data_IF_211059593677
#
_entry.id   IF_211059593677
#
_cell.length_a   1.000
_cell.length_b   1.000
_cell.length_c   1.000
_cell.angle_alpha   90.00
_cell.angle_beta   90.00
_cell.angle_gamma   90.00
#
_symmetry.space_group_name_H-M   'P 1'
#
loop_
_entity.id
_entity.type
_entity.pdbx_description
1 polymer ?
#
# COMPACT_ATOMS: atom_id res chain seq x y z
N UNK A 1 -16.45 -20.81 -10.94
CA UNK A 1 -17.33 -20.76 -12.06
C UNK A 1 -18.55 -21.35 -12.07
N UNK A 2 -19.19 -20.55 -12.38
CA UNK A 2 -20.50 -21.57 -12.63
C UNK A 2 -20.25 -22.41 -14.13
N UNK A 3 -21.16 -23.80 -14.10
CA UNK A 3 -20.96 -24.76 -15.07
C UNK A 3 -20.95 -23.65 -16.76
N UNK A 4 -22.00 -22.84 -16.75
CA UNK A 4 -22.07 -21.75 -18.37
C UNK A 4 -21.22 -20.54 -18.10
N UNK A 5 -20.67 -20.71 -17.44
CA UNK A 5 -19.22 -19.83 -17.53
C UNK A 5 -17.88 -20.23 -18.21
N UNK A 6 -17.67 -21.94 -18.09
CA UNK A 6 -16.97 -22.46 -18.66
C UNK A 6 -16.62 -22.72 -20.21
N UNK A 7 -15.16 -22.47 -20.99
CA UNK A 7 -14.87 -22.36 -21.91
C UNK A 7 -15.82 -20.80 -22.48
N UNK A 8 -16.38 -20.01 -21.83
CA UNK A 8 -16.64 -18.78 -22.57
C UNK A 8 -15.49 -17.86 -23.86
N UNK A 9 -14.65 -17.72 -22.68
CA UNK A 9 -13.13 -17.10 -23.30
C UNK A 9 -12.60 -17.88 -24.46
N UNK A 10 -12.83 -19.16 -24.12
CA UNK A 10 -11.99 -19.89 -24.66
C UNK A 10 -9.86 -19.92 -24.05
N UNK A 11 -9.70 -19.17 -23.50
CA UNK A 11 -8.62 -18.73 -23.01
C UNK A 11 -8.26 -19.15 -21.17
N UNK A 12 -8.97 -19.81 -20.70
CA UNK A 12 -8.79 -20.74 -19.69
C UNK A 12 -9.43 -20.45 -18.55
N UNK A 13 -9.97 -21.24 -17.12
CA UNK A 13 -10.32 -20.97 -16.17
C UNK A 13 -10.31 -19.27 -15.72
N UNK A 14 -9.37 -18.73 -15.38
CA UNK A 14 -9.00 -17.53 -14.90
C UNK A 14 -9.86 -16.67 -15.55
N UNK A 15 -9.74 -16.52 -16.80
CA UNK A 15 -10.15 -15.49 -18.35
C UNK A 15 -11.74 -15.68 -18.14
N UNK A 16 -11.84 -16.97 -17.98
CA UNK A 16 -13.71 -17.32 -17.97
C UNK A 16 -14.24 -16.45 -16.79
N UNK A 17 -13.48 -17.13 -15.32
CA UNK A 17 -13.91 -16.89 -14.52
C UNK A 17 -13.74 -14.91 -13.99
N UNK A 18 -13.09 -14.21 -14.89
CA UNK A 18 -13.06 -12.65 -14.66
C UNK A 18 -14.22 -12.15 -15.92
N UNK A 19 -14.77 -12.87 -16.60
CA UNK A 19 -15.79 -12.44 -17.22
C UNK A 19 -16.95 -12.49 -16.55
N UNK A 20 -17.05 -13.84 -15.71
CA UNK A 20 -18.28 -14.47 -15.28
C UNK A 20 -18.52 -13.25 -13.39
N UNK A 21 -16.97 -12.52 -13.32
CA UNK A 21 -16.77 -11.46 -12.32
C UNK A 21 -17.29 -10.61 -12.69
N UNK A 22 -16.97 -9.54 -13.92
CA UNK A 22 -17.43 -8.81 -14.33
C UNK A 22 -19.07 -8.39 -14.51
N UNK A 23 -19.59 -9.47 -15.18
CA UNK A 23 -20.92 -9.80 -15.22
C UNK A 23 -21.68 -9.33 -13.77
N UNK A 24 -20.98 -10.01 -12.28
CA UNK A 24 -21.77 -9.84 -11.72
C UNK A 24 -21.53 -8.40 -11.21
N UNK A 25 -20.57 -7.82 -11.06
CA UNK A 25 -20.52 -6.23 -11.23
C UNK A 25 -20.83 -5.48 -11.97
N UNK A 26 -21.44 -5.45 -13.05
CA UNK A 26 -22.33 -5.22 -13.92
C UNK A 26 -24.05 -5.31 -13.24
N UNK A 27 -24.12 -6.84 -12.80
CA UNK A 27 -25.47 -6.96 -12.06
C UNK A 27 -26.16 -5.60 -10.76
N UNK A 28 -24.43 -5.26 -9.94
CA UNK A 28 -25.09 -4.96 -8.77
C UNK A 28 -25.08 -2.83 -9.27
N UNK A 29 -24.35 -3.05 -10.64
CA UNK A 29 -24.22 -1.06 -10.80
C UNK A 29 -25.89 -1.21 -11.59
N UNK A 30 -26.33 -1.76 -11.97
CA UNK A 30 -27.87 -1.97 -12.66
C UNK A 30 -28.85 -1.89 -11.62
N UNK A 31 -28.48 -2.90 -10.34
CA UNK A 31 -29.46 -2.66 -9.20
C UNK A 31 -29.09 -1.19 -8.31
N UNK A 32 -28.10 -0.75 -8.68
CA UNK A 32 -28.01 0.88 -7.81
C UNK A 32 -29.02 1.50 -8.88
N UNK A 33 -29.20 1.57 -10.23
CA UNK A 33 -29.59 2.21 -10.90
C UNK A 33 -31.25 1.89 -10.67
N UNK A 34 -31.89 0.57 -10.98
CA UNK A 34 -32.85 0.06 -10.09
C UNK A 34 -33.56 0.55 -9.37
N UNK A 35 -32.85 0.99 -7.84
CA UNK A 35 -33.14 0.94 -6.97
C UNK A 35 -33.25 2.77 -7.11
N UNK A 36 -32.61 3.83 -7.69
CA UNK A 36 -32.21 5.08 -8.14
C UNK A 36 -31.41 5.54 -7.01
N UNK A 37 -30.38 5.22 -6.56
CA UNK A 37 -29.41 5.22 -5.44
C UNK A 37 -28.14 5.45 -5.80
N UNK A 38 -27.85 5.22 -7.48
CA UNK A 38 -26.49 5.23 -7.78
C UNK A 38 -25.79 6.38 -8.18
N UNK A 39 -26.75 7.67 -8.14
CA UNK A 39 -26.30 9.05 -7.83
C UNK A 39 -26.05 9.75 -6.59
N UNK A 40 -26.17 8.74 -5.40
CA UNK A 40 -25.77 9.29 -4.47
C UNK A 40 -25.17 7.75 -3.41
N UNK A 41 -24.16 7.15 -4.13
CA UNK A 41 -23.63 5.97 -3.90
C UNK A 41 -22.07 5.94 -4.39
N UNK A 42 -21.00 6.01 -3.46
CA UNK A 42 -19.82 5.55 -3.66
C UNK A 42 -19.37 3.96 -3.97
N UNK A 43 -18.86 4.12 -5.50
CA UNK A 43 -18.64 2.83 -5.99
C UNK A 43 -17.15 2.47 -5.79
N UNK A 44 -16.55 1.59 -5.12
CA UNK A 44 -15.43 1.34 -5.71
C UNK A 44 -14.59 0.10 -5.86
N UNK A 45 -13.85 -0.29 -6.88
CA UNK A 45 -13.91 -1.33 -7.33
C UNK A 45 -12.16 -1.32 -6.88
N UNK A 46 -11.73 -2.67 -6.55
CA UNK A 46 -10.50 -2.93 -6.24
C UNK A 46 -9.69 -4.14 -5.75
N UNK A 47 -8.99 -4.37 -5.29
CA UNK A 47 -8.18 -5.51 -4.55
C UNK A 47 -7.35 -5.44 -3.24
N UNK A 48 -7.16 -6.54 -2.43
CA UNK A 48 -6.50 -6.27 -1.38
C UNK A 48 -5.00 -6.38 -1.72
N UNK A 49 -4.49 -7.02 -2.39
CA UNK A 49 -3.00 -6.86 -2.93
C UNK A 49 -2.71 -7.34 -4.84
N UNK A 50 -1.40 -7.61 -4.62
CA UNK A 50 -1.01 -8.43 -5.96
C UNK A 50 -1.49 -9.45 -6.63
N UNK A 51 -0.84 -9.67 -7.54
CA UNK A 51 -1.71 -10.99 -8.24
C UNK A 51 -0.78 -12.52 -7.54
N UNK A 52 -0.90 -13.51 -7.07
CA UNK A 52 -0.75 -14.83 -7.13
C UNK A 52 -0.34 -15.91 -7.72
N UNK A 53 0.65 -16.35 -8.70
CA UNK A 53 1.21 -16.71 -9.21
C UNK A 53 0.57 -18.00 -9.07
N UNK A 54 -0.39 -18.59 -8.27
CA UNK A 54 -0.58 -20.44 -7.92
C UNK A 54 -1.89 -20.45 -9.24
N UNK A 55 -2.34 -19.83 -10.32
CA UNK A 55 -2.99 -20.38 -11.00
C UNK A 55 -2.28 -19.87 -12.55
N UNK A 56 -1.00 -20.03 -12.41
CA UNK A 56 0.07 -20.06 -13.71
C UNK A 56 -0.04 -21.75 -13.98
N UNK A 57 -0.07 -21.81 -15.90
CA UNK A 57 -0.14 -20.65 -16.67
C UNK A 57 -0.98 -19.79 -16.75
N UNK A 58 -2.83 -19.90 -16.41
CA UNK A 58 -4.03 -19.60 -16.86
C UNK A 58 -3.83 -17.78 -16.55
N UNK A 59 -3.59 -17.71 -15.25
CA UNK A 59 -3.42 -16.06 -15.14
C UNK A 59 -2.96 -15.72 -14.11
N UNK A 60 -3.31 -14.83 -13.79
CA UNK A 60 -3.05 -14.18 -12.33
C UNK A 60 -1.74 -13.69 -12.30
N UNK A 61 -1.52 -13.59 -13.59
CA UNK A 61 0.08 -12.86 -13.13
C UNK A 61 0.05 -11.37 -13.69
N UNK A 62 0.79 -10.45 -13.26
CA UNK A 62 1.06 -8.95 -13.83
C UNK A 62 2.51 -9.01 -14.52
N UNK A 63 2.64 -7.74 -15.39
CA UNK A 63 4.14 -7.18 -15.74
C UNK A 63 4.75 -6.76 -14.89
N UNK A 64 4.42 -6.34 -13.86
CA UNK A 64 5.24 -6.23 -12.41
C UNK A 64 6.06 -7.05 -11.74
N UNK A 65 7.02 -7.02 -11.18
CA UNK A 65 7.97 -8.14 -10.38
C UNK A 65 7.24 -8.47 -9.45
N UNK A 66 7.75 -9.80 -9.11
CA UNK A 66 6.88 -10.59 -7.68
C UNK A 66 5.49 -10.73 -7.81
N UNK A 67 5.12 -11.07 -7.25
CA UNK A 67 3.20 -11.57 -6.85
C UNK A 67 3.31 -11.23 -5.04
N UNK A 68 1.70 -11.42 -5.03
CA UNK A 68 1.67 -11.70 -3.67
C UNK A 68 2.08 -11.74 -2.79
N UNK A 69 2.41 -11.56 -1.21
CA UNK A 69 3.33 -11.55 0.00
C UNK A 69 4.88 -10.49 -0.56
N UNK A 70 5.17 -10.47 -1.60
CA UNK A 70 6.29 -9.74 -1.26
C UNK A 70 6.21 -8.52 -1.52
N UNK A 71 7.31 -7.99 -1.62
CA UNK A 71 7.64 -6.55 -0.91
C UNK A 71 7.87 -5.32 -2.67
N UNK A 72 7.80 -6.31 -4.16
CA UNK A 72 7.66 -5.56 -5.00
C UNK A 72 6.40 -5.09 -5.48
N UNK A 73 6.72 -4.23 -6.72
CA UNK A 73 5.34 -3.71 -7.66
C UNK A 73 4.31 -5.16 -7.68
N UNK A 74 4.33 -5.84 -7.89
CA UNK A 74 3.69 -7.03 -8.73
C UNK A 74 2.88 -7.83 -7.37
N UNK A 75 3.32 -7.18 -6.04
CA UNK A 75 3.06 -7.81 -4.79
C UNK A 75 2.05 -6.14 -3.91
N UNK A 76 2.33 -5.26 -4.51
CA UNK A 76 1.39 -4.04 -3.78
C UNK A 76 0.97 -3.35 -4.52
N UNK A 77 1.17 -3.39 -5.67
CA UNK A 77 0.98 -2.49 -6.61
C UNK A 77 -0.77 -2.94 -7.71
N UNK A 78 -2.04 -2.22 -7.20
CA UNK A 78 -3.22 -3.00 -7.41
C UNK A 78 -3.81 -2.17 -8.36
N UNK A 79 -4.82 -2.87 -9.14
CA UNK A 79 -5.71 -1.70 -9.92
C UNK A 79 -6.58 -0.95 -8.92
N UNK A 80 -7.43 -0.09 -9.21
CA UNK A 80 -8.67 0.52 -8.29
C UNK A 80 -9.49 0.89 -9.50
N UNK A 81 -10.58 1.46 -9.67
CA UNK A 81 -11.94 2.35 -10.17
C UNK A 81 -13.04 2.75 -9.19
N UNK A 82 -12.64 3.94 -9.48
CA UNK A 82 -14.29 4.70 -8.28
C UNK A 82 -15.08 5.52 -9.55
N UNK A 83 -16.45 5.18 -8.89
CA UNK A 83 -17.25 5.75 -9.57
C UNK A 83 -18.13 6.63 -7.98
N UNK A 84 -17.95 8.03 -8.84
CA UNK A 84 -18.31 8.97 -7.12
C UNK A 84 -19.06 10.21 -8.02
N UNK A 85 -19.93 10.23 -8.34
CA UNK A 85 -21.40 10.86 -9.08
C UNK A 85 -21.09 12.09 -8.22
N UNK A 86 -21.06 13.35 -9.01
CA UNK A 86 -20.70 14.80 -8.42
C UNK A 86 -19.45 15.16 -7.45
N UNK A 87 -18.28 14.25 -7.50
CA UNK A 87 -17.39 14.36 -6.84
C UNK A 87 -15.97 13.95 -7.73
N UNK A 88 -15.93 13.12 -8.58
CA UNK A 88 -15.24 12.64 -9.55
C UNK A 88 -15.25 12.38 -10.76
N UNK A 89 -15.00 13.65 -11.62
CA UNK A 89 -15.39 13.61 -13.34
C UNK A 89 -15.30 12.08 -13.81
N UNK A 90 -16.26 11.82 -14.78
CA UNK A 90 -15.97 10.75 -15.66
C UNK A 90 -14.42 10.69 -16.07
N UNK A 91 -14.17 9.99 -16.89
CA UNK A 91 -12.57 9.14 -17.48
C UNK A 91 -11.69 9.80 -16.79
N UNK A 92 -11.88 10.18 -15.37
CA UNK A 92 -10.18 10.99 -14.40
C UNK A 92 -9.47 10.05 -14.53
N UNK A 93 -8.11 10.07 -14.82
CA UNK A 93 -6.97 9.63 -14.20
C UNK A 93 -6.26 10.11 -13.81
N UNK A 94 -5.86 8.98 -12.47
CA UNK A 94 -5.29 9.25 -11.34
C UNK A 94 -3.75 8.62 -11.85
N UNK A 95 -2.57 9.34 -11.67
CA UNK A 95 -1.28 8.65 -11.67
C UNK A 95 -0.53 9.05 -9.80
N UNK A 96 -1.11 9.74 -8.73
CA UNK A 96 -0.93 10.12 -7.80
C UNK A 96 -0.73 8.76 -6.72
N UNK A 97 0.38 8.10 -6.02
CA UNK A 97 0.19 7.34 -5.36
C UNK A 97 -1.31 7.52 -4.59
N UNK A 98 -1.94 6.29 -4.20
CA UNK A 98 -2.81 5.92 -3.07
C UNK A 98 -2.49 5.05 -2.91
N UNK A 99 -2.96 4.76 -1.63
CA UNK A 99 -3.22 3.29 -0.57
C UNK A 99 -4.16 3.19 -0.07
N UNK A 100 -4.98 1.99 -0.17
CA UNK A 100 -5.96 1.53 0.56
C UNK A 100 -6.19 2.07 2.35
N UNK A 101 -4.64 2.54 2.96
CA UNK A 101 -5.23 3.06 4.28
C UNK A 101 -5.60 4.44 3.93
N UNK A 102 -6.13 5.03 2.61
CA UNK A 102 -6.35 6.20 2.58
C UNK A 102 -8.09 6.56 2.19
N UNK A 103 -8.48 5.21 2.13
CA UNK A 103 -10.13 5.26 1.96
C UNK A 103 -10.68 5.45 3.71
N UNK A 104 -10.21 4.98 4.41
CA UNK A 104 -11.01 5.07 5.32
C UNK A 104 -11.22 6.49 5.95
N UNK A 105 -10.04 7.51 6.34
CA UNK A 105 -9.93 8.67 6.02
C UNK A 105 -10.75 9.64 4.95
N UNK A 106 -11.18 9.66 4.08
CA UNK A 106 -11.23 9.90 2.65
C UNK A 106 -13.00 9.68 2.98
N UNK A 107 -13.42 8.48 2.97
CA UNK A 107 -14.72 7.84 3.18
C UNK A 107 -15.63 8.46 4.40
N UNK A 108 -14.44 8.42 5.50
CA UNK A 108 -15.19 9.77 6.97
C UNK A 108 -15.14 10.84 6.11
N UNK A 109 -14.17 11.68 5.52
CA UNK A 109 -14.61 12.83 4.76
C UNK A 109 -15.53 13.28 4.12
N UNK A 110 -16.08 12.15 3.40
CA UNK A 110 -17.29 12.15 2.64
C UNK A 110 -18.61 12.06 3.41
N UNK A 111 -18.72 11.62 4.53
CA UNK A 111 -19.58 10.88 5.49
C UNK A 111 -19.40 12.22 6.55
N UNK A 112 -18.83 13.75 6.46
CA UNK A 112 -18.74 14.89 6.95
C UNK A 112 -18.06 15.01 8.20
N UNK A 113 -17.07 13.69 8.35
CA UNK A 113 -16.11 13.93 9.59
C UNK A 113 -14.44 14.10 8.62
N UNK A 114 -14.27 15.24 7.89
CA UNK A 114 -13.18 14.87 7.51
C UNK A 114 -11.36 15.29 8.44
N UNK A 115 -11.82 15.53 9.80
CA UNK A 115 -11.00 15.64 10.71
C UNK A 115 -10.57 14.47 11.45
N UNK A 116 -11.18 13.18 10.75
CA UNK A 116 -11.31 12.05 11.89
C UNK A 116 -9.86 11.52 12.38
N UNK A 117 -8.47 11.54 11.66
CA UNK A 117 -7.35 11.52 12.16
C UNK A 117 -6.91 12.22 13.23
N UNK A 118 -7.11 13.87 13.51
CA UNK A 118 -7.08 14.59 14.24
C UNK A 118 -7.92 13.91 15.58
N UNK A 119 -9.55 13.85 15.22
CA UNK A 119 -10.34 13.34 16.21
C UNK A 119 -9.76 11.99 17.19
N UNK A 120 -9.61 11.07 16.08
CA UNK A 120 -8.72 9.61 16.78
C UNK A 120 -7.13 9.98 17.62
N UNK A 121 -6.26 10.61 16.74
CA UNK A 121 -5.13 10.95 18.01
C UNK A 121 -4.77 11.01 19.17
N UNK A 122 -6.36 12.56 19.07
CA UNK A 122 -6.75 13.00 20.40
C UNK A 122 -7.09 12.23 21.65
N UNK A 123 -8.01 11.09 21.11
CA UNK A 123 -8.63 10.30 21.70
C UNK A 123 -9.88 10.38 21.40
N UNK A 124 -10.49 9.45 20.44
CA UNK A 124 -12.50 9.93 20.21
C UNK A 124 -13.14 8.13 20.52
N UNK A 125 -14.54 9.03 21.12
CA UNK A 125 -15.59 7.80 21.84
C UNK A 125 -16.29 7.62 20.75
N UNK A 126 -16.38 6.46 20.73
CA UNK A 126 -17.32 5.71 19.42
C UNK A 126 -18.06 4.23 20.30
N UNK A 127 -19.37 4.41 20.21
CA UNK A 127 -20.27 3.58 20.70
C UNK A 127 -19.69 2.87 22.31
N UNK A 128 -19.59 3.91 23.03
CA UNK A 128 -19.03 4.15 24.60
C UNK A 128 -17.82 3.45 24.58
N UNK A 129 -16.78 3.07 23.06
CA UNK A 129 -15.66 3.01 23.36
C UNK A 129 -14.56 3.78 23.43
N UNK A 130 -13.55 4.24 23.90
CA UNK A 130 -12.68 5.27 23.69
C UNK A 130 -11.46 4.39 22.48
N UNK A 131 -11.24 5.24 21.56
CA UNK A 131 -9.88 4.86 20.97
C UNK A 131 -9.07 5.99 20.77
N UNK A 132 -7.59 5.58 21.20
CA UNK A 132 -6.36 6.70 20.64
C UNK A 132 -5.79 5.79 19.63
N UNK A 133 -5.70 6.45 18.61
CA UNK A 133 -4.92 5.64 17.52
C UNK A 133 -4.63 6.68 16.35
N UNK A 134 -3.58 6.47 15.50
CA UNK A 134 -2.86 7.00 14.75
C UNK A 134 -3.17 6.40 13.37
N UNK A 135 -3.77 7.14 12.45
CA UNK A 135 -4.18 6.77 11.10
C UNK A 135 -3.29 7.16 10.08
N UNK A 136 -2.21 6.08 9.36
CA UNK A 136 -1.05 6.36 8.15
C UNK A 136 -1.92 6.85 6.88
N UNK A 137 -3.35 6.85 6.81
CA UNK A 137 -4.28 7.02 5.88
C UNK A 137 -4.61 8.90 5.52
N UNK A 138 -4.25 9.33 4.10
CA UNK A 138 -4.83 10.35 4.30
C UNK A 138 -6.21 10.65 3.40
N UNK A 139 -6.39 11.77 3.77
CA UNK A 139 -8.24 12.13 3.11
C UNK A 139 -7.86 12.54 1.91
N UNK A 140 -8.49 12.05 0.51
CA UNK A 140 -7.93 12.03 -0.56
C UNK A 140 -9.12 12.97 -1.48
N UNK A 141 -10.21 13.32 -0.14
CA UNK A 141 -11.72 13.75 -0.98
C UNK A 141 -11.64 15.31 -1.46
N UNK A 142 -10.54 15.99 -0.79
CA UNK A 142 -9.86 17.39 -1.84
C UNK A 142 -9.64 17.56 -3.16
N UNK A 143 -8.40 16.30 -3.41
CA UNK A 143 -8.15 16.26 -4.55
C UNK A 143 -8.84 15.58 -5.21
N UNK A 144 -10.07 14.26 -4.76
CA UNK A 144 -11.04 14.05 -6.10
C UNK A 144 -11.86 14.87 -6.45
N UNK A 145 -12.32 15.91 -5.62
CA UNK A 145 -13.37 17.49 -5.89
C UNK A 145 -12.46 18.13 -6.55
N UNK A 146 -11.06 18.06 -7.62
CA UNK A 146 -10.21 18.98 -8.19
C UNK A 146 -9.54 20.23 -7.47
N UNK A 147 -10.02 20.20 -5.81
CA UNK A 147 -9.51 21.53 -5.24
C UNK A 147 -7.64 21.26 -4.82
N UNK A 148 -7.66 20.26 -5.09
CA UNK A 148 -6.24 20.12 -4.84
C UNK A 148 -5.27 19.79 -6.51
N UNK A 149 -4.04 19.82 -6.76
CA UNK A 149 -3.56 19.52 -8.13
C UNK A 149 -2.24 18.33 -7.88
N UNK A 150 -2.24 17.87 -6.89
CA UNK A 150 -1.73 16.82 -6.38
C UNK A 150 -2.18 15.92 -4.77
N UNK A 151 -2.54 14.48 -5.17
CA UNK A 151 -2.65 13.66 -3.97
C UNK A 151 -1.73 14.10 -2.48
N UNK A 152 -2.30 14.24 -1.52
CA UNK A 152 -1.55 14.28 -0.05
C UNK A 152 -0.46 13.42 0.27
N UNK A 153 -0.90 11.80 -0.92
CA UNK A 153 0.60 11.05 -0.18
C UNK A 153 2.01 10.77 -1.20
N UNK A 154 2.67 10.90 -0.22
CA UNK A 154 4.22 11.24 -0.86
C UNK A 154 5.31 10.05 -0.93
N UNK A 155 4.41 9.29 0.13
CA UNK A 155 5.45 7.84 0.51
C UNK A 155 4.26 6.47 0.40
N UNK A 156 5.14 5.67 0.22
CA UNK A 156 4.31 4.35 0.44
C UNK A 156 4.99 3.34 1.15
N UNK A 157 4.81 2.93 2.79
CA UNK A 157 5.63 1.59 2.85
C UNK A 157 5.73 0.34 2.90
N UNK A 158 6.59 -0.27 2.54
CA UNK A 158 6.64 -1.74 1.91
C UNK A 158 6.83 -2.69 3.67
N UNK A 159 6.01 -3.12 3.95
CA UNK A 159 6.04 -4.11 4.78
C UNK A 159 5.94 -5.67 4.44
N UNK A 160 6.70 -6.17 4.77
CA UNK A 160 6.66 -7.93 4.51
C UNK A 160 5.59 -8.53 5.64
N UNK A 161 5.48 -9.96 5.45
CA UNK A 161 4.66 -10.25 6.39
C UNK A 161 5.18 -10.65 7.61
N UNK A 162 6.28 -10.55 7.70
CA UNK A 162 6.90 -10.38 9.07
C UNK A 162 6.80 -9.04 10.26
N UNK A 163 6.34 -7.98 9.36
CA UNK A 163 6.48 -6.64 9.43
C UNK A 163 7.20 -6.44 10.01
N UNK A 164 8.43 -6.53 8.80
CA UNK A 164 10.01 -5.87 8.55
C UNK A 164 9.55 -5.04 7.47
N UNK A 165 10.09 -3.51 7.32
CA UNK A 165 10.05 -2.49 6.75
C UNK A 165 11.24 -2.66 5.59
N UNK A 166 10.85 -3.36 4.44
CA UNK A 166 11.61 -3.75 2.86
C UNK A 166 11.73 -2.89 2.62
N UNK A 167 11.19 -2.11 2.53
CA UNK A 167 11.28 -0.78 1.37
C UNK A 167 10.30 0.41 1.60
N UNK A 168 10.58 1.66 1.16
CA UNK A 168 10.22 2.99 0.94
C UNK A 168 9.58 3.06 -0.24
N UNK A 169 8.90 3.88 -0.60
CA UNK A 169 8.71 4.44 -2.20
C UNK A 169 8.52 5.57 -1.67
N UNK A 170 9.10 6.91 -1.75
CA UNK A 170 9.16 8.23 -2.47
C UNK A 170 8.78 8.66 -3.45
N UNK A 171 7.83 9.48 -3.63
CA UNK A 171 7.08 9.89 -4.64
C UNK A 171 7.38 8.56 -6.04
N UNK A 172 8.07 8.96 -7.11
CA UNK A 172 8.64 8.20 -8.17
C UNK A 172 9.61 7.12 -7.72
N UNK A 173 10.14 7.26 -6.48
CA UNK A 173 11.74 6.60 -6.49
C UNK A 173 10.97 5.66 -4.71
N UNK A 174 11.41 4.25 -5.16
CA UNK A 174 11.53 3.49 -4.67
C UNK A 174 13.17 2.86 -3.87
N UNK A 175 13.28 2.51 -2.84
CA UNK A 175 14.98 2.10 -1.90
C UNK A 175 13.96 0.90 -0.99
N UNK A 176 14.67 -0.12 -1.68
CA UNK A 176 14.69 -1.44 -0.85
C UNK A 176 15.80 -1.50 0.11
N UNK A 177 15.44 -1.54 1.50
CA UNK A 177 16.48 -2.35 2.17
C UNK A 177 16.51 -3.41 2.84
N UNK A 178 15.69 -4.66 2.32
CA UNK A 178 15.90 -5.96 1.97
C UNK A 178 14.70 -5.93 0.68
N UNK A 179 15.52 -7.38 0.02
CA UNK A 179 15.06 -7.69 -1.04
C UNK A 179 14.68 -9.43 -1.33
N UNK A 180 13.08 -9.39 -1.28
CA UNK A 180 12.68 -11.42 -0.93
C UNK A 180 13.17 -11.40 -2.75
N UNK A 181 13.76 -12.58 -2.48
CA UNK A 181 14.27 -13.15 -3.64
C UNK A 181 13.15 -14.59 -3.73
N UNK A 182 13.19 -15.32 -5.41
CA UNK A 182 12.45 -16.45 -6.04
C UNK A 182 11.73 -16.69 -4.53
N UNK A 183 10.47 -17.31 -4.48
CA UNK A 183 9.97 -18.26 -3.77
C UNK A 183 8.22 -17.77 -3.56
N UNK A 184 7.47 -18.81 -3.05
CA UNK A 184 6.18 -18.35 -2.91
C UNK A 184 5.94 -17.70 -1.84
N UNK A 185 4.71 -16.98 -1.73
CA UNK A 185 4.32 -16.57 0.03
C UNK A 185 4.99 -16.99 1.02
N UNK A 186 4.88 -18.51 1.39
CA UNK A 186 4.96 -19.09 2.24
C UNK A 186 6.88 -19.48 2.41
N UNK A 187 7.43 -19.37 1.14
CA UNK A 187 9.13 -19.96 1.20
C UNK A 187 9.64 -18.92 1.08
N UNK A 188 9.34 -17.50 0.56
CA UNK A 188 9.86 -16.67 0.01
C UNK A 188 11.14 -16.08 1.09
N UNK A 189 12.24 -16.28 0.71
CA UNK A 189 13.27 -15.48 1.64
C UNK A 189 13.52 -13.94 1.26
N UNK A 190 13.92 -13.64 2.87
CA UNK A 190 14.13 -12.22 2.79
C UNK A 190 15.47 -11.89 3.01
N UNK A 191 16.27 -11.04 2.21
CA UNK A 191 18.14 -10.87 2.15
C UNK A 191 17.86 -9.21 2.45
N UNK A 192 18.58 -8.84 3.05
CA UNK A 192 19.32 -7.31 3.72
C UNK A 192 20.21 -6.68 2.69
N UNK A 193 19.59 -6.17 1.72
CA UNK A 193 21.09 -5.39 1.22
C UNK A 193 21.92 -4.13 1.99
N UNK A 194 23.25 -5.03 1.61
CA UNK A 194 23.94 -3.90 2.08
C UNK A 194 24.00 -2.56 2.06
N UNK A 195 23.96 -2.05 1.08
CA UNK A 195 23.25 -0.67 0.90
C UNK A 195 21.31 -1.00 0.18
N UNK A 196 20.45 0.71 0.36
CA UNK A 196 19.55 0.43 -0.08
C UNK A 196 19.77 0.27 -1.84
N UNK A 197 18.78 -0.45 -2.53
CA UNK A 197 18.55 -0.80 -3.75
C UNK A 197 17.57 0.42 -4.29
N UNK A 198 18.22 1.04 -5.05
CA UNK A 198 17.36 2.29 -5.57
C UNK A 198 16.65 2.20 -6.83
N UNK A 199 15.19 2.29 -7.17
CA UNK A 199 14.74 2.18 -8.37
C UNK A 199 14.44 3.55 -8.64
N UNK A 200 14.23 3.83 -10.09
CA UNK A 200 12.62 4.93 -10.09
C UNK A 200 11.70 4.15 -10.75
N UNK A 201 10.49 4.04 -10.49
CA UNK A 201 9.61 3.37 -10.92
C UNK A 201 8.87 3.83 -12.01
N UNK A 202 9.12 4.83 -12.32
CA UNK A 202 8.64 5.55 -13.64
C UNK A 202 9.67 5.00 -14.86
N UNK A 203 11.01 5.49 -14.82
CA UNK A 203 12.17 4.74 -15.72
C UNK A 203 12.49 3.45 -15.70
N UNK A 204 11.87 2.44 -14.38
CA UNK A 204 12.19 1.24 -14.35
C UNK A 204 10.98 0.89 -13.41
N UNK A 205 9.38 0.66 -14.06
CA UNK A 205 8.24 0.15 -13.31
C UNK A 205 8.47 -1.31 -12.67
N UNK A 206 9.55 -2.06 -13.86
CA UNK A 206 9.35 -3.75 -13.63
C UNK A 206 10.56 -3.88 -12.47
N UNK A 207 11.46 -2.49 -11.72
CA UNK A 207 12.27 -3.21 -10.95
C UNK A 207 13.46 -4.13 -11.47
N UNK A 208 13.94 -3.97 -12.91
CA UNK A 208 14.67 -4.76 -13.75
C UNK A 208 16.30 -4.55 -13.26
N UNK A 209 16.37 -3.12 -13.42
CA UNK A 209 17.74 -2.66 -12.59
C UNK A 209 18.73 -2.79 -11.85
N UNK A 210 18.11 -3.88 -10.98
CA UNK A 210 18.43 -4.15 -9.48
C UNK A 210 19.08 -5.85 -9.69
N UNK A 211 18.67 -6.14 -10.83
CA UNK A 211 19.47 -7.75 -11.50
C UNK A 211 20.90 -6.91 -12.14
N UNK A 212 20.84 -5.98 -13.09
CA UNK A 212 21.68 -5.34 -13.89
C UNK A 212 23.12 -4.93 -13.10
N UNK A 213 24.08 -5.33 -13.01
CA UNK A 213 25.14 -5.21 -12.14
C UNK A 213 26.53 -4.33 -12.17
N UNK A 214 26.31 -4.23 -13.62
CA UNK A 214 27.71 -3.01 -14.10
C UNK A 214 27.11 -1.59 -13.97
N UNK A 215 25.91 -0.94 -14.64
CA UNK A 215 25.45 0.27 -14.27
C UNK A 215 25.01 0.77 -13.02
N UNK A 216 24.26 -0.11 -12.39
CA UNK A 216 23.57 -0.19 -11.32
C UNK A 216 24.34 0.68 -10.05
N UNK A 217 25.98 0.46 -9.90
CA UNK A 217 26.46 1.04 -8.75
C UNK A 217 26.69 2.51 -9.21
N UNK A 218 27.09 2.68 -10.41
CA UNK A 218 27.12 3.68 -11.05
C UNK A 218 25.81 4.82 -10.53
N UNK A 219 24.58 4.51 -11.28
CA UNK A 219 23.16 4.70 -10.53
C UNK A 219 22.95 5.18 -9.21
N UNK A 220 23.38 4.41 -8.40
CA UNK A 220 23.12 4.01 -6.98
C UNK A 220 23.73 5.16 -7.04
N UNK A 221 25.16 5.01 -6.85
CA UNK A 221 26.24 6.60 -6.23
C UNK A 221 25.37 7.87 -6.28
N UNK A 222 25.22 8.13 -7.64
CA UNK A 222 24.55 9.32 -8.14
C UNK A 222 23.00 9.27 -7.52
N UNK A 223 22.03 8.93 -6.88
CA UNK A 223 21.15 8.83 -6.43
C UNK A 223 21.22 8.70 -4.29
N UNK A 224 22.37 8.61 -4.15
CA UNK A 224 22.32 8.36 -2.79
C UNK A 224 21.75 9.55 -2.09
N UNK A 225 21.68 10.74 -2.34
CA UNK A 225 21.21 11.89 -2.26
C UNK A 225 19.56 11.63 -1.50
N UNK A 226 18.94 10.78 -2.05
CA UNK A 226 17.47 10.09 -1.97
C UNK A 226 17.22 9.43 -0.34
N UNK A 227 18.29 9.28 0.17
CA UNK A 227 18.98 8.30 1.16
C UNK A 227 18.23 9.44 2.56
N UNK A 228 18.80 10.66 2.30
CA UNK A 228 18.23 11.71 3.03
C UNK A 228 16.79 11.80 3.84
N UNK A 229 15.75 12.06 2.23
CA UNK A 229 14.62 12.52 3.00
C UNK A 229 13.92 10.64 3.02
N UNK A 230 14.49 10.05 2.68
CA UNK A 230 13.68 8.52 2.63
C UNK A 230 13.94 8.62 4.43
N UNK A 231 15.10 8.56 4.73
CA UNK A 231 15.76 8.05 6.52
C UNK A 231 14.73 9.35 7.03
N UNK A 232 14.72 10.36 6.57
CA UNK A 232 13.59 11.72 7.30
C UNK A 232 12.02 10.75 7.15
N UNK A 233 11.84 10.44 6.39
CA UNK A 233 10.39 10.21 6.50
C UNK A 233 10.35 8.22 7.69
N UNK A 234 11.13 7.55 7.19
CA UNK A 234 11.44 6.37 8.08
C UNK A 234 11.48 6.96 9.73
N UNK A 235 11.94 7.61 9.75
CA UNK A 235 12.06 8.30 11.31
C UNK A 235 10.74 8.99 11.70
N UNK A 236 10.31 9.54 11.02
CA UNK A 236 9.10 10.17 11.58
C UNK A 236 8.19 9.14 11.62
N UNK A 237 7.59 8.14 10.82
CA UNK A 237 6.84 6.91 11.07
C UNK A 237 7.35 6.12 12.00
N UNK A 238 8.51 5.84 12.62
CA UNK A 238 8.80 5.01 13.86
C UNK A 238 8.77 6.35 15.12
N UNK A 239 8.83 7.36 14.96
CA UNK A 239 8.69 8.27 16.40
C UNK A 239 7.52 7.87 16.63
N UNK A 240 5.87 7.75 16.13
CA UNK A 240 4.76 7.69 16.37
C UNK A 240 4.61 6.62 16.95
N UNK A 241 5.75 5.36 16.80
CA UNK A 241 5.31 4.03 17.81
C UNK A 241 5.81 4.46 19.29
N UNK A 242 6.10 5.86 19.66
CA UNK A 242 6.38 6.41 20.74
C UNK A 242 4.95 6.46 22.00
N UNK A 243 4.47 7.37 21.25
CA UNK A 243 3.02 8.03 21.26
C UNK A 243 1.66 6.63 21.06
N UNK A 244 2.02 5.98 20.08
CA UNK A 244 0.82 5.32 19.66
C UNK A 244 1.75 3.91 19.64
N UNK A 245 2.07 2.80 20.33
CA UNK A 245 2.50 1.40 20.35
C UNK A 245 2.22 0.59 19.52
N UNK A 246 2.94 0.24 18.73
CA UNK A 246 2.48 -1.10 18.34
C UNK A 246 1.86 -1.87 18.74
N UNK A 247 0.32 -2.66 18.06
CA UNK A 247 -0.29 -3.79 19.03
C UNK A 247 -0.17 -4.77 17.94
N UNK A 248 0.12 -5.90 18.13
CA UNK A 248 0.60 -7.14 17.52
C UNK A 248 -1.10 -7.72 17.63
N UNK A 249 -1.25 -7.36 15.83
CA UNK A 249 -2.60 -8.74 15.46
C UNK A 249 -2.29 -9.75 15.31
N UNK A 250 -3.75 -10.20 15.04
CA UNK A 250 -2.77 -11.87 14.44
C UNK A 250 -2.34 -11.80 13.25
N UNK A 251 -1.46 -13.10 13.10
CA UNK A 251 -0.56 -13.02 11.92
C UNK A 251 -0.92 -14.54 11.29
N UNK A 252 -1.04 -14.66 10.34
CA UNK A 252 -1.06 -16.20 9.57
C UNK A 252 0.72 -16.93 10.06
N UNK A 253 1.57 -15.97 10.07
CA UNK A 253 2.67 -16.40 10.44
C UNK A 253 3.35 -16.90 11.54
N UNK A 254 3.41 -18.16 12.28
CA UNK A 254 3.09 -18.25 13.84
C UNK A 254 4.85 -17.21 14.19
N UNK A 255 5.99 -17.95 13.74
CA UNK A 255 7.58 -17.34 13.36
C UNK A 255 7.75 -15.63 13.57
N UNK A 256 6.59 -15.32 13.17
CA UNK A 256 6.57 -13.37 12.83
C UNK A 256 5.73 -12.65 14.05
N UNK A 257 6.27 -13.11 15.29
CA UNK A 257 6.28 -12.22 16.25
C UNK A 257 6.89 -10.84 15.93
N UNK A 258 6.07 -9.60 15.46
CA UNK A 258 7.14 -8.57 15.19
C UNK A 258 7.74 -8.01 15.61
N UNK A 259 8.59 -8.96 15.87
CA UNK A 259 9.90 -8.64 16.62
C UNK A 259 11.53 -7.22 15.98
N UNK A 260 10.96 -7.82 14.40
CA UNK A 260 11.74 -6.27 13.65
C UNK A 260 10.81 -5.10 14.35
N UNK A 261 9.66 -4.91 14.49
CA UNK A 261 8.84 -3.30 15.10
C UNK A 261 9.23 -3.18 16.11
N UNK A 262 9.48 -4.29 17.21
CA UNK A 262 9.54 -4.24 18.62
C UNK A 262 11.21 -3.96 18.44
N UNK A 263 11.77 -4.80 18.00
CA UNK A 263 13.39 -4.04 18.76
C UNK A 263 13.72 -2.60 17.79
N UNK A 264 13.08 -2.57 16.89
CA UNK A 264 12.92 -0.95 16.21
C UNK A 264 12.42 0.21 17.33
N UNK A 265 11.32 0.00 17.98
CA UNK A 265 10.77 0.69 18.71
C UNK A 265 11.40 0.77 20.45
N UNK A 266 11.84 -0.20 20.51
CA UNK A 266 13.13 -0.98 21.83
C UNK A 266 14.11 0.05 21.49
N UNK A 267 14.74 0.09 20.02
CA UNK A 267 16.00 0.94 20.14
C UNK A 267 15.33 2.46 19.65
N UNK A 268 14.44 2.88 19.56
CA UNK A 268 14.26 4.37 19.44
C UNK A 268 14.21 5.18 21.02
N UNK A 269 13.05 3.98 22.05
CA UNK A 269 13.48 4.29 23.63
C UNK A 269 14.71 4.85 23.73
N UNK A 270 15.62 3.58 23.72
CA UNK A 270 16.94 3.67 24.16
C UNK A 270 17.69 5.21 23.24
N UNK A 271 17.52 5.20 22.17
CA UNK A 271 18.27 6.64 22.04
C UNK A 271 17.13 8.06 22.31
N UNK A 272 16.04 7.92 22.33
CA UNK A 272 15.71 9.27 23.28
C UNK A 272 16.52 8.92 24.44
N UNK A 273 16.41 8.10 25.31
CA UNK A 273 16.49 8.37 26.76
C UNK A 273 18.36 8.66 26.57
N UNK A 274 18.97 8.11 25.97
CA UNK A 274 21.26 8.75 25.86
C UNK A 274 20.76 9.78 25.27
N UNK A 275 19.69 10.92 23.92
CA UNK A 275 19.41 11.69 23.86
C UNK A 275 18.86 12.87 25.34
N UNK A 276 18.32 12.29 26.11
CA UNK A 276 18.11 13.05 27.22
C UNK A 276 18.99 12.96 28.07
N UNK A 277 19.78 12.23 28.06
CA UNK A 277 21.66 12.23 29.02
C UNK A 277 21.97 13.01 28.78
N UNK A 278 22.27 13.29 27.65
CA UNK A 278 23.38 14.62 27.05
C UNK A 278 22.13 15.15 25.59
N UNK A 279 21.68 16.37 26.23
CA UNK A 279 21.19 17.19 25.41
C UNK A 279 22.37 18.25 25.13
N UNK A 280 22.25 18.06 23.56
CA UNK A 280 23.27 18.87 22.77
C UNK A 280 22.84 20.12 22.93
N UNK A 281 23.68 20.96 23.57
CA UNK A 281 23.48 22.46 23.88
C UNK A 281 23.66 23.05 22.69
#
# INVERSE_FOLDING_TARGET
>A
LKKESLGKTGKGLHADGMVEHDGHVGQLLDLLDELGVDDNTIVVYTTDNGAEIALWPDGAMTMFRGEKGSTWEGGFRIPMAIRWPGTIKPGTVVNDPISLLDMFPTLCAAAGVPDVKEQLAKGATFNKKKFKVKLDGYNFLPYFQGKEKKGPRDAIFYFDQGGNLNALRYQDWKLSFAVQAHGNIATGSRTVTNWAAICNLRMDPYEKGLEDGGGAIDFLARQMWLIVPVMGAVKTFFSDFMDYPYQAGSSLNPSSINYGLLKQADALKRLKQVESLHPVS
#
